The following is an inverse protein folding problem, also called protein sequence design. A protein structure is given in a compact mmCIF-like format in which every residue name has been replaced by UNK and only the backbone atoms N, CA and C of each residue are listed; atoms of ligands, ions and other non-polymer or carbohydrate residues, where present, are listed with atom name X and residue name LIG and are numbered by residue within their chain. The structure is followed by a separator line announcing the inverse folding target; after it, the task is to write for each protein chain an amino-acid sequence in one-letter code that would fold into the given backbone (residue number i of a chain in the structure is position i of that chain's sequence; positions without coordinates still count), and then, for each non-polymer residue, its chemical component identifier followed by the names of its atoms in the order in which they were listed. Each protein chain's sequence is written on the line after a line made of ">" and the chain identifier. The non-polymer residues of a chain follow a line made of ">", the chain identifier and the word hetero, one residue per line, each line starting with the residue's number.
data_IF_800440506132
#
_entry.id   IF_800440506132
#
_cell.length_a   1.000
_cell.length_b   1.000
_cell.length_c   1.000
_cell.angle_alpha   90.00
_cell.angle_beta   90.00
_cell.angle_gamma   90.00
#
_symmetry.space_group_name_H-M   'P 1'
#
loop_
_entity.id
_entity.type
_entity.pdbx_description
1 polymer ?
#
# COMPACT_ATOMS: atom_id res chain seq x y z
N UNK A 1 25.79 4.14 -27.12
CA UNK A 1 24.43 4.57 -26.97
C UNK A 1 24.04 5.44 -25.76
N UNK A 2 23.79 6.68 -25.68
CA UNK A 2 23.10 7.21 -24.34
C UNK A 2 21.63 7.34 -24.29
N UNK A 3 20.86 6.34 -23.33
CA UNK A 3 19.60 6.35 -23.18
C UNK A 3 19.23 7.68 -22.52
N UNK A 4 19.19 8.88 -22.59
CA UNK A 4 19.26 10.06 -21.48
C UNK A 4 17.96 10.69 -21.81
N UNK A 5 16.95 10.35 -22.79
CA UNK A 5 15.87 10.79 -22.85
C UNK A 5 14.27 9.45 -21.84
N UNK A 6 15.19 8.20 -22.65
CA UNK A 6 14.33 7.01 -22.08
C UNK A 6 14.84 7.51 -20.60
N UNK A 7 15.53 7.37 -20.36
CA UNK A 7 16.32 7.74 -19.00
C UNK A 7 15.19 8.36 -18.21
N UNK A 8 15.40 9.63 -18.31
CA UNK A 8 14.64 10.92 -17.69
C UNK A 8 12.60 10.65 -17.92
N UNK A 9 12.29 9.79 -18.75
CA UNK A 9 10.93 9.15 -18.68
C UNK A 9 10.53 8.14 -18.06
N UNK A 10 11.64 7.19 -17.38
CA UNK A 10 11.31 6.77 -16.58
C UNK A 10 11.38 7.14 -14.78
N UNK A 11 12.15 8.35 -15.05
CA UNK A 11 12.71 9.08 -13.57
C UNK A 11 11.24 9.73 -13.41
N UNK A 12 10.71 10.49 -14.30
CA UNK A 12 9.51 11.04 -13.99
C UNK A 12 8.77 10.39 -13.72
N UNK A 13 8.04 9.36 -14.63
CA UNK A 13 7.09 8.14 -14.17
C UNK A 13 7.40 7.52 -12.71
N UNK A 14 8.67 7.29 -12.09
CA UNK A 14 8.77 6.69 -10.99
C UNK A 14 8.21 8.29 -9.90
N UNK A 15 8.62 8.72 -10.72
CA UNK A 15 8.43 10.12 -9.44
C UNK A 15 7.70 10.44 -9.05
N UNK A 16 6.32 10.18 -10.10
CA UNK A 16 4.87 10.72 -10.41
C UNK A 16 4.37 9.53 -9.64
N UNK A 17 4.86 8.33 -9.70
CA UNK A 17 4.26 7.13 -8.86
C UNK A 17 4.58 7.19 -7.09
N UNK A 18 5.53 7.56 -7.08
CA UNK A 18 5.94 7.62 -5.78
C UNK A 18 5.19 8.93 -4.95
N UNK A 19 5.21 9.83 -5.64
CA UNK A 19 4.39 11.12 -5.11
C UNK A 19 2.87 10.94 -4.59
N UNK A 20 2.16 10.68 -5.84
CA UNK A 20 0.90 9.77 -5.67
C UNK A 20 0.61 8.80 -4.70
N UNK A 21 1.58 7.96 -4.61
CA UNK A 21 1.69 7.22 -3.30
C UNK A 21 1.98 7.57 -2.14
N UNK A 22 2.72 8.37 -1.51
CA UNK A 22 2.67 9.15 -0.47
C UNK A 22 1.55 10.26 -0.44
N UNK A 23 0.97 10.78 -1.35
CA UNK A 23 -0.60 11.46 -1.42
C UNK A 23 -1.38 10.57 -1.22
N UNK A 24 -1.64 9.21 -1.51
CA UNK A 24 -2.98 8.58 -1.22
C UNK A 24 -3.04 8.40 0.40
N UNK A 25 -1.50 8.02 0.88
CA UNK A 25 -1.39 6.85 2.36
C UNK A 25 -1.75 8.38 2.90
N UNK A 26 -1.60 9.96 2.82
CA UNK A 26 -1.51 11.00 3.54
C UNK A 26 -3.24 10.83 3.74
N UNK A 27 -3.94 11.20 2.24
CA UNK A 27 -5.24 11.19 2.14
C UNK A 27 -6.56 9.92 3.09
N UNK A 28 -6.17 8.75 2.54
CA UNK A 28 -6.29 7.63 3.73
C UNK A 28 -5.99 7.65 4.66
N UNK A 29 -5.09 8.31 5.52
CA UNK A 29 -4.69 8.50 6.96
C UNK A 29 -4.48 6.89 7.30
N UNK A 30 -2.96 6.28 6.78
CA UNK A 30 -2.36 5.27 6.77
C UNK A 30 -1.19 5.37 7.28
N UNK A 31 -0.45 6.69 7.14
CA UNK A 31 0.79 6.83 7.54
C UNK A 31 1.17 7.44 9.10
N UNK A 32 0.16 6.67 10.03
CA UNK A 32 0.30 7.43 11.45
C UNK A 32 1.96 7.64 12.04
N UNK A 33 2.62 6.85 11.92
CA UNK A 33 4.44 6.75 11.94
C UNK A 33 5.57 6.90 10.92
N UNK A 34 4.57 7.74 9.45
CA UNK A 34 5.78 8.02 8.68
C UNK A 34 6.48 6.77 7.63
N UNK A 35 6.23 5.51 8.59
CA UNK A 35 7.72 4.38 8.66
C UNK A 35 7.00 4.25 6.70
N UNK A 36 5.58 3.65 6.50
CA UNK A 36 5.60 3.32 4.89
C UNK A 36 5.66 4.40 4.09
N UNK A 37 5.33 5.94 4.63
CA UNK A 37 5.61 7.12 3.49
C UNK A 37 6.85 7.29 3.34
N UNK A 38 8.01 7.25 4.03
CA UNK A 38 9.24 7.45 4.01
C UNK A 38 10.25 5.95 3.20
N UNK A 39 9.24 4.98 3.56
CA UNK A 39 10.38 3.95 2.90
C UNK A 39 10.15 3.66 1.16
N UNK A 40 9.34 4.71 1.08
CA UNK A 40 8.71 4.56 -0.95
C UNK A 40 9.79 5.07 -1.17
N UNK A 41 10.70 4.32 -1.86
CA UNK A 41 12.04 4.87 -3.09
C UNK A 41 11.53 4.19 -4.10
N UNK A 42 12.63 4.77 -5.17
CA UNK A 42 12.71 4.36 -6.26
C UNK A 42 13.87 4.29 -7.02
N UNK A 43 14.97 3.21 -7.99
CA UNK A 43 15.78 3.08 -8.16
C UNK A 43 15.88 2.77 -9.94
N UNK A 44 16.64 3.62 -10.30
CA UNK A 44 16.89 3.07 -11.97
C UNK A 44 17.80 2.25 -12.17
N UNK A 45 17.53 1.45 -12.79
CA UNK A 45 19.16 0.67 -13.38
C UNK A 45 18.91 0.64 -14.78
N UNK A 46 19.66 -0.04 -14.96
CA UNK A 46 20.54 -0.41 -16.10
C UNK A 46 21.37 -1.75 -16.67
N UNK A 47 21.18 -2.93 -16.87
CA UNK A 47 21.79 -4.00 -17.39
C UNK A 47 21.95 -4.53 -18.25
N UNK A 48 22.25 -5.16 -19.18
CA UNK A 48 22.33 -5.87 -20.24
C UNK A 48 21.91 -5.42 -21.50
N UNK A 49 21.22 -4.23 -21.51
CA UNK A 49 20.46 -3.47 -22.76
C UNK A 49 19.51 -3.48 -22.19
N UNK A 50 19.07 -3.75 -21.39
CA UNK A 50 17.53 -3.26 -20.15
C UNK A 50 17.92 -2.46 -19.26
N UNK A 51 16.58 -1.35 -19.81
CA UNK A 51 16.78 -0.09 -18.91
C UNK A 51 15.28 -0.41 -18.29
N UNK A 52 15.61 0.06 -16.92
CA UNK A 52 14.57 -0.06 -15.97
C UNK A 52 14.30 0.69 -15.08
N UNK A 53 13.03 0.73 -13.85
CA UNK A 53 12.91 1.18 -12.71
C UNK A 53 12.37 0.41 -11.54
N UNK A 54 13.22 0.60 -10.36
CA UNK A 54 12.76 -0.75 -9.41
C UNK A 54 11.95 0.26 -7.96
N UNK A 55 10.61 -0.54 -7.48
CA UNK A 55 10.37 0.01 -6.28
C UNK A 55 10.47 0.07 -5.14
N UNK A 56 10.75 0.21 -4.56
CA UNK A 56 11.06 -0.44 -2.79
C UNK A 56 10.21 0.24 -2.06
N UNK A 57 9.69 -0.80 -0.69
CA UNK A 57 9.01 -0.04 0.14
C UNK A 57 8.92 -1.10 1.31
N UNK A 58 8.65 -1.15 2.55
CA UNK A 58 8.57 -1.52 3.61
C UNK A 58 7.58 -2.90 3.22
N UNK A 59 8.10 -3.91 4.06
CA UNK A 59 7.23 -5.28 3.19
C UNK A 59 5.98 -5.22 3.92
N UNK A 60 5.35 -4.78 4.80
CA UNK A 60 3.87 -4.53 5.15
C UNK A 60 3.16 -3.53 4.40
N UNK A 61 3.99 -2.83 3.70
CA UNK A 61 3.35 -1.94 1.91
C UNK A 61 2.29 -3.05 1.37
N UNK A 62 2.90 -4.03 0.89
CA UNK A 62 2.44 -5.09 -0.03
C UNK A 62 0.58 -5.74 0.56
N UNK A 63 0.92 -5.81 2.14
CA UNK A 63 -0.63 -5.37 2.97
C UNK A 63 -1.52 -4.82 2.91
N UNK A 64 -0.89 -3.22 3.27
CA UNK A 64 -1.85 -2.20 3.46
C UNK A 64 -2.02 -1.49 2.38
N UNK A 65 -1.31 -1.90 0.64
CA UNK A 65 -1.79 -2.02 -0.78
C UNK A 65 -3.31 -2.64 -1.13
N UNK A 66 -2.98 -4.08 -0.83
CA UNK A 66 -3.95 -5.00 -1.81
C UNK A 66 -4.78 -5.45 -0.46
N UNK A 67 -4.54 -4.71 0.86
CA UNK A 67 -5.70 -5.50 2.01
C UNK A 67 -5.13 -7.14 2.17
N UNK A 68 -5.56 -7.33 3.14
CA UNK A 68 -5.25 -8.79 3.77
C UNK A 68 -6.60 -9.64 4.47
N UNK A 69 -7.22 -10.58 3.46
CA UNK A 69 -8.59 -11.10 3.73
C UNK A 69 -8.50 -11.83 5.38
N UNK A 70 -9.72 -11.90 5.98
CA UNK A 70 -9.80 -11.98 7.18
C UNK A 70 -10.47 -13.66 7.59
N UNK A 71 -9.62 -14.43 8.36
CA UNK A 71 -9.66 -15.68 9.10
C UNK A 71 -10.84 -16.30 9.18
N UNK A 72 -12.01 -15.38 9.53
CA UNK A 72 -13.39 -16.13 8.98
C UNK A 72 -14.54 -15.11 9.71
N UNK A 73 -15.06 -14.01 8.61
CA UNK A 73 -16.37 -13.06 8.85
C UNK A 73 -17.42 -13.54 9.64
N UNK A 74 -17.90 -15.04 9.16
CA UNK A 74 -19.06 -15.66 9.74
C UNK A 74 -18.94 -15.56 11.09
N UNK A 75 -17.81 -15.82 11.92
CA UNK A 75 -17.56 -15.46 13.22
C UNK A 75 -17.71 -13.95 14.11
N UNK A 76 -18.18 -13.23 13.55
CA UNK A 76 -18.20 -11.71 13.76
C UNK A 76 -19.76 -11.52 14.47
N UNK A 77 -20.02 -10.73 14.87
CA UNK A 77 -21.17 -10.39 15.52
C UNK A 77 -22.35 -10.33 14.41
N UNK A 78 -23.76 -10.83 14.28
CA UNK A 78 -24.74 -11.07 13.44
C UNK A 78 -25.12 -9.10 12.94
N UNK A 79 -24.86 -8.74 14.30
CA UNK A 79 -24.76 -7.36 13.74
C UNK A 79 -23.78 -5.85 13.66
N UNK A 80 -23.12 -6.99 12.87
CA UNK A 80 -21.56 -6.33 12.26
C UNK A 80 -21.71 -6.01 11.39
N UNK A 81 -21.82 -5.09 10.24
CA UNK A 81 -21.70 -4.72 8.90
C UNK A 81 -20.90 -5.88 8.18
N UNK A 82 -19.39 -6.30 8.84
CA UNK A 82 -18.70 -7.04 8.21
C UNK A 82 -19.01 -8.59 8.49
N UNK A 83 -20.11 -8.87 8.75
CA UNK A 83 -20.80 -10.37 9.51
C UNK A 83 -20.81 -11.16 7.98
N UNK A 84 -20.35 -12.56 7.59
CA UNK A 84 -20.24 -13.03 6.67
C UNK A 84 -19.82 -12.67 5.51
N UNK A 85 -18.82 -11.58 5.53
CA UNK A 85 -18.18 -10.48 4.25
C UNK A 85 -16.72 -10.29 4.71
N UNK A 86 -15.86 -10.48 3.77
CA UNK A 86 -14.45 -10.41 3.55
C UNK A 86 -14.31 -8.89 3.31
N UNK A 87 -13.42 -8.13 4.05
CA UNK A 87 -13.28 -6.42 3.87
C UNK A 87 -12.21 -6.50 2.60
N UNK A 88 -11.76 -8.07 2.08
CA UNK A 88 -10.68 -7.67 0.47
C UNK A 88 -10.56 -8.91 0.34
N UNK A 89 -12.27 -9.69 -0.44
CA UNK A 89 -12.59 -10.90 -1.32
C UNK A 89 -11.20 -11.27 -1.90
N UNK A 90 -11.05 -9.82 -2.79
CA UNK A 90 -9.91 -10.14 -4.21
C UNK A 90 -7.85 -10.09 -3.83
N UNK A 91 -7.94 -10.11 -1.88
CA UNK A 91 -6.77 -9.86 -1.95
C UNK A 91 -6.06 -11.87 -2.08
N UNK A 92 -4.62 -11.50 -2.49
CA UNK A 92 -3.64 -12.23 -2.38
C UNK A 92 -3.34 -12.84 -1.06
N UNK A 93 -3.45 -11.91 -0.03
CA UNK A 93 -2.74 -12.24 1.20
C UNK A 93 -4.10 -12.48 2.29
N UNK A 94 -4.01 -13.69 2.92
CA UNK A 94 -4.99 -13.85 4.28
C UNK A 94 -4.46 -14.14 5.69
N UNK A 95 -5.31 -13.70 6.91
CA UNK A 95 -5.09 -13.92 8.09
C UNK A 95 -4.62 -15.63 8.07
N UNK A 96 -3.88 -16.35 8.80
CA UNK A 96 -3.73 -17.25 9.00
C UNK A 96 -3.82 -17.71 10.77
N UNK A 97 -3.84 -19.13 10.81
CA UNK A 97 -4.23 -19.66 12.49
C UNK A 97 -3.12 -19.21 12.93
N UNK A 98 -1.72 -18.71 12.85
CA UNK A 98 -0.60 -18.33 13.65
C UNK A 98 -0.96 -17.00 14.45
N UNK A 99 -1.18 -17.46 15.87
CA UNK A 99 -0.93 -16.47 17.00
C UNK A 99 0.29 -15.37 16.94
N UNK A 100 1.29 -15.38 16.28
CA UNK A 100 2.14 -15.03 16.07
C UNK A 100 2.31 -13.35 15.61
N UNK A 101 1.87 -12.76 14.83
CA UNK A 101 1.57 -12.20 13.56
C UNK A 101 1.60 -10.21 14.70
N UNK A 102 2.16 -9.69 13.69
CA UNK A 102 2.42 -7.80 13.49
C UNK A 102 0.96 -7.55 14.06
N UNK A 103 -0.06 -8.23 13.57
CA UNK A 103 -1.37 -7.24 13.54
C UNK A 103 -1.88 -6.78 15.34
N UNK A 104 -1.38 -7.27 16.14
CA UNK A 104 -1.19 -7.42 17.66
C UNK A 104 -0.59 -6.31 17.94
N UNK A 105 1.01 -5.98 17.81
CA UNK A 105 1.67 -5.03 17.78
C UNK A 105 1.23 -3.61 16.92
N UNK A 106 0.93 -3.72 15.97
CA UNK A 106 0.53 -3.11 14.98
C UNK A 106 -0.67 -2.33 15.68
N UNK A 107 -1.41 -2.80 15.79
CA UNK A 107 -2.68 -2.66 16.33
C UNK A 107 -2.70 -1.42 17.47
N UNK A 108 -1.98 -2.22 18.64
CA UNK A 108 -1.86 -1.25 20.02
C UNK A 108 -1.05 -0.27 19.73
N UNK A 109 0.10 -0.15 18.92
CA UNK A 109 0.54 1.23 18.81
C UNK A 109 -0.09 1.99 17.82
N UNK A 110 -1.15 1.51 16.88
CA UNK A 110 -1.60 2.78 16.23
C UNK A 110 -2.64 3.01 17.11
N UNK A 111 -3.74 2.33 18.20
CA UNK A 111 -4.51 2.79 19.00
C UNK A 111 -4.28 3.94 19.89
N UNK A 112 -2.62 3.70 20.68
CA UNK A 112 -1.79 4.66 21.31
C UNK A 112 -1.82 5.81 20.48
N UNK A 113 -1.35 5.72 19.12
CA UNK A 113 -0.43 7.35 18.43
C UNK A 113 -1.28 8.02 18.03
N UNK A 114 -3.21 7.09 17.87
CA UNK A 114 -4.18 8.07 17.41
C UNK A 114 -4.96 8.19 18.86
N UNK A 115 -4.59 8.08 19.56
CA UNK A 115 -5.54 8.38 20.72
C UNK A 115 -6.87 8.10 21.09
N UNK A 116 -7.02 6.88 20.23
CA UNK A 116 -8.44 6.35 19.81
C UNK A 116 -8.86 6.13 21.68
N UNK A 117 -10.03 6.33 21.76
CA UNK A 117 -11.23 6.15 22.90
C UNK A 117 -12.66 5.04 22.25
N UNK A 118 -12.57 4.32 23.24
CA UNK A 118 -13.94 3.31 22.70
C UNK A 118 -15.03 4.10 24.15
N UNK A 119 -16.41 3.72 23.28
CA UNK A 119 -17.05 3.33 24.54
C UNK A 119 -18.07 2.47 24.24
N UNK A 120 -18.91 1.90 25.11
CA UNK A 120 -19.92 1.11 25.50
C UNK A 120 -21.68 1.56 24.85
N UNK A 121 -22.18 0.65 24.52
CA UNK A 121 -23.72 0.99 24.32
C UNK A 121 -24.11 2.25 25.52
N UNK A 122 -24.06 2.25 26.18
CA UNK A 122 -24.39 3.15 27.56
C UNK A 122 -23.54 4.39 27.22
N UNK A 123 -22.95 4.86 26.57
CA UNK A 123 -21.75 6.30 26.45
C UNK A 123 -20.44 5.94 27.58
N UNK A 124 -20.91 4.57 28.07
CA UNK A 124 -19.58 5.10 29.16
C UNK A 124 -17.99 4.80 28.60
N UNK A 125 -17.11 5.10 28.69
CA UNK A 125 -15.35 4.78 28.43
C UNK A 125 -15.32 3.43 28.57
N UNK A 126 -14.80 2.63 27.70
CA UNK A 126 -13.75 0.94 27.67
C UNK A 126 -12.90 1.12 28.00
N UNK A 127 -11.83 0.05 28.64
CA UNK A 127 -10.73 0.23 29.15
C UNK A 127 -9.74 0.14 27.59
N UNK A 128 -8.40 0.66 27.28
CA UNK A 128 -7.93 0.80 26.35
C UNK A 128 -7.45 -0.64 25.70
N UNK A 129 -7.31 -1.75 26.96
CA UNK A 129 -7.37 -3.50 26.56
C UNK A 129 -8.41 -4.12 26.08
N UNK A 130 -9.87 -4.04 26.14
CA UNK A 130 -10.79 -3.66 25.55
C UNK A 130 -11.42 -3.48 24.21
N UNK A 131 -11.18 -2.20 24.09
CA UNK A 131 -10.70 -1.60 22.29
C UNK A 131 -9.93 -2.07 21.66
N UNK A 132 -8.41 -2.17 22.15
CA UNK A 132 -7.33 -3.14 21.64
C UNK A 132 -8.05 -4.49 20.90
N UNK A 133 -8.85 -5.29 21.86
CA UNK A 133 -9.08 -6.55 21.47
C UNK A 133 -10.19 -6.86 21.06
N UNK A 134 -11.29 -5.92 21.12
CA UNK A 134 -12.16 -5.81 19.66
C UNK A 134 -11.95 -5.50 18.83
N UNK A 135 -10.53 -4.42 18.03
CA UNK A 135 -10.26 -4.24 17.26
C UNK A 135 -9.46 -5.12 16.48
N UNK A 136 -8.29 -5.64 17.50
CA UNK A 136 -7.70 -6.45 16.51
C UNK A 136 -8.33 -8.03 16.66
N UNK A 137 -9.44 -8.32 17.12
CA UNK A 137 -10.58 -9.48 15.97
C UNK A 137 -11.81 -8.64 15.31
N UNK A 138 -12.22 -8.42 15.38
CA UNK A 138 -12.50 -7.54 14.17
C UNK A 138 -12.01 -7.61 12.65
N UNK A 139 -10.52 -7.04 13.31
CA UNK A 139 -9.78 -7.06 12.04
C UNK A 139 -9.21 -8.33 11.71
N UNK A 140 -8.70 -9.26 12.17
CA UNK A 140 -8.54 -10.39 12.16
C UNK A 140 -9.59 -11.45 11.51
N UNK A 141 -10.92 -11.43 11.90
CA UNK A 141 -12.00 -12.30 11.56
C UNK A 141 -12.12 -11.40 9.94
N UNK A 142 -12.78 -10.14 9.74
CA UNK A 142 -13.38 -9.57 8.54
C UNK A 142 -12.32 -8.84 7.32
N UNK A 143 -11.01 -9.34 7.90
CA UNK A 143 -9.71 -8.75 6.97
C UNK A 143 -9.32 -7.15 7.35
N UNK A 144 -7.96 -6.85 6.27
CA UNK A 144 -8.04 -5.10 6.46
C UNK A 144 -8.39 -4.80 4.44
N UNK A 145 -9.38 -3.86 4.57
CA UNK A 145 -9.61 -3.12 3.51
C UNK A 145 -8.26 -2.96 2.96
N UNK A 146 -8.01 -2.69 1.39
CA UNK A 146 -7.12 -2.60 0.53
C UNK A 146 -6.83 -0.98 0.37
N UNK A 147 -6.13 -0.39 0.09
CA UNK A 147 -5.96 0.92 0.10
C UNK A 147 -5.45 1.49 -1.15
N UNK A 148 -5.21 0.51 -1.80
CA UNK A 148 -4.74 0.85 -3.40
C UNK A 148 -3.55 2.15 -3.42
N UNK A 149 -3.28 2.41 -2.67
CA UNK A 149 -2.26 3.15 -2.55
C UNK A 149 -0.94 3.73 -3.58
N UNK A 150 -0.47 2.67 -3.62
CA UNK A 150 0.55 2.18 -4.41
C UNK A 150 0.00 1.82 -6.77
N UNK A 151 -0.91 0.72 -6.15
CA UNK A 151 -1.36 0.10 -7.23
C UNK A 151 -2.35 0.95 -8.50
N UNK A 152 -3.40 1.97 -7.78
CA UNK A 152 -3.59 2.92 -8.64
C UNK A 152 -3.01 4.12 -9.40
N UNK A 153 -1.98 4.50 -8.75
CA UNK A 153 -1.19 5.49 -9.33
C UNK A 153 -0.32 4.87 -10.46
N UNK A 154 0.28 3.88 -9.99
CA UNK A 154 0.92 2.78 -10.97
C UNK A 154 0.43 2.53 -12.35
N UNK A 155 -0.51 1.73 -12.15
CA UNK A 155 -1.82 1.47 -13.13
C UNK A 155 -1.63 2.75 -13.91
N UNK A 156 -2.12 3.82 -13.57
CA UNK A 156 -2.49 5.25 -14.23
C UNK A 156 -1.48 5.91 -15.00
N UNK A 157 -0.16 5.89 -14.40
CA UNK A 157 0.59 6.01 -14.64
C UNK A 157 1.50 5.04 -15.61
N UNK A 158 1.28 3.95 -15.89
CA UNK A 158 1.69 3.04 -16.43
C UNK A 158 1.23 2.94 -17.77
N UNK A 159 -0.02 3.25 -18.05
CA UNK A 159 -1.01 3.83 -18.99
C UNK A 159 -0.65 4.31 -20.14
N UNK A 160 0.36 5.47 -19.95
CA UNK A 160 0.65 6.45 -20.73
C UNK A 160 2.00 5.82 -21.21
N UNK A 161 2.90 5.46 -20.08
CA UNK A 161 4.12 5.07 -19.93
C UNK A 161 4.79 4.31 -21.62
N UNK A 162 4.22 3.68 -22.09
CA UNK A 162 4.87 2.92 -23.54
C UNK A 162 4.93 3.85 -24.53
N UNK A 163 4.04 4.73 -24.81
CA UNK A 163 4.20 5.83 -25.72
C UNK A 163 5.34 6.64 -25.61
N UNK A 164 5.35 7.48 -24.06
CA UNK A 164 6.69 8.48 -23.84
C UNK A 164 7.62 7.60 -24.18
N UNK A 165 7.67 6.26 -23.88
CA UNK A 165 8.89 6.04 -23.85
C UNK A 165 9.78 5.33 -25.24
N UNK A 166 8.28 5.02 -26.51
CA UNK A 166 8.55 4.88 -27.88
C UNK A 166 9.26 6.25 -28.51
N UNK A 167 8.64 7.04 -28.15
CA UNK A 167 9.07 8.66 -28.72
C UNK A 167 10.87 9.10 -27.88
N UNK A 168 10.36 8.83 -26.60
CA UNK A 168 12.28 9.39 -26.25
C UNK A 168 12.98 8.12 -26.73
N UNK A 169 12.65 7.13 -26.72
CA UNK A 169 14.02 6.04 -27.29
C UNK A 169 14.19 6.30 -28.97
N UNK A 170 13.09 6.49 -29.55
CA UNK A 170 13.42 6.99 -31.30
C UNK A 170 14.51 8.20 -31.07
N UNK A 171 13.87 9.22 -30.38
CA UNK A 171 14.70 10.38 -30.21
C UNK A 171 16.24 10.33 -29.34
N UNK A 172 16.56 9.78 -29.26
CA UNK A 172 17.85 8.75 -28.58
C UNK A 172 18.50 8.37 -29.95
N UNK A 173 18.18 7.53 -30.36
CA UNK A 173 18.24 6.67 -31.61
C UNK A 173 18.84 7.88 -32.61
N UNK A 174 17.86 8.62 -33.13
CA UNK A 174 17.84 9.84 -33.90
C UNK A 174 19.44 10.84 -33.85
N UNK A 175 19.48 11.17 -32.42
CA UNK A 175 20.69 11.80 -31.83
C UNK A 175 22.10 10.88 -31.94
N UNK A 176 21.99 9.70 -31.71
CA UNK A 176 22.61 8.35 -31.73
C UNK A 176 23.50 8.22 -33.17
N UNK A 177 22.63 8.48 -34.23
CA UNK A 177 23.09 8.45 -35.73
C UNK A 177 23.28 9.75 -36.15
N UNK A 178 23.12 10.67 -35.79
CA UNK A 178 23.70 11.98 -36.55
C UNK A 178 24.50 12.79 -35.62
N UNK A 179 24.91 12.44 -34.35
CA UNK A 179 26.61 12.51 -33.76
C UNK A 179 27.68 11.82 -34.00
#
# INVERSE_FOLDING_TARGET
>A
MQLKETREALNKFAKYVIQQARTNLTKKKKNVSKGLYNSLEYVPFQKGGTIGVKFYMDDYGKFVDKGVKGANPSRLSAKSKYFGKQKAPDSPYQFGKSRGGGLRKGIRKWVRQRGIKGRDKRGRFITRKSLEFLIIRSTYLAGIKPSLFFTKPFERAFKNLPKDLQKKFVNDIEKSIFE
#
